data_IF_046103621466
#
_entry.id   IF_046103621466
#
_cell.length_a   1.000
_cell.length_b   1.000
_cell.length_c   1.000
_cell.angle_alpha   90.00
_cell.angle_beta   90.00
_cell.angle_gamma   90.00
#
_symmetry.space_group_name_H-M   'P 1'
#
loop_
_entity.id
_entity.type
_entity.pdbx_description
1 polymer ?
#
# COMPACT_ATOMS: atom_id res chain seq x y z
N UNK A 1 6.18 5.56 -20.60
CA UNK A 1 5.88 5.40 -19.48
C UNK A 1 6.30 6.25 -18.71
N UNK A 2 5.28 6.64 -17.71
CA UNK A 2 5.57 8.08 -17.19
C UNK A 2 5.96 7.93 -16.04
N UNK A 3 7.49 8.74 -15.61
CA UNK A 3 7.75 8.25 -14.03
C UNK A 3 6.95 9.22 -12.99
N UNK A 4 5.88 9.92 -13.64
CA UNK A 4 4.81 10.73 -12.75
C UNK A 4 3.97 9.46 -12.41
N UNK A 5 3.73 8.57 -12.73
CA UNK A 5 2.88 7.69 -12.59
C UNK A 5 3.12 7.08 -11.32
N UNK A 6 3.98 5.91 -11.98
CA UNK A 6 4.96 5.30 -10.74
C UNK A 6 4.76 5.64 -9.59
N UNK A 7 5.69 7.31 -9.58
CA UNK A 7 5.52 8.01 -8.47
C UNK A 7 4.02 8.42 -7.04
N UNK A 8 3.02 8.69 -8.42
CA UNK A 8 1.75 8.95 -7.98
C UNK A 8 1.37 7.27 -6.92
N UNK A 9 1.66 6.08 -7.73
CA UNK A 9 1.36 5.01 -7.42
C UNK A 9 2.40 4.94 -6.16
N UNK A 10 3.20 4.61 -6.11
CA UNK A 10 4.31 4.80 -4.88
C UNK A 10 3.86 5.45 -3.50
N UNK A 11 3.48 6.47 -3.94
CA UNK A 11 3.20 7.76 -2.68
C UNK A 11 1.34 7.09 -2.88
N UNK A 12 0.58 7.12 -2.92
CA UNK A 12 -0.24 6.06 -3.08
C UNK A 12 -0.34 4.78 -1.77
N UNK A 13 0.53 3.90 -2.16
CA UNK A 13 0.94 2.81 -1.09
C UNK A 13 0.78 2.95 0.09
N UNK A 14 2.19 4.13 0.35
CA UNK A 14 2.96 4.85 1.66
C UNK A 14 1.79 5.09 2.11
N UNK A 15 0.90 6.17 1.98
CA UNK A 15 -0.46 6.69 2.27
C UNK A 15 -1.37 5.45 3.10
N UNK A 16 -2.06 4.37 2.18
CA UNK A 16 -2.14 3.83 2.75
C UNK A 16 -1.60 2.49 3.55
N UNK A 17 -0.13 2.33 3.59
CA UNK A 17 0.10 1.47 4.77
C UNK A 17 0.43 2.21 6.41
N UNK A 18 0.47 3.55 6.19
CA UNK A 18 0.76 4.69 7.36
C UNK A 18 -0.45 4.72 7.62
N UNK A 19 -1.64 5.02 7.41
CA UNK A 19 -3.11 4.42 7.86
C UNK A 19 -3.17 3.62 8.34
N UNK A 20 -2.84 2.21 8.05
CA UNK A 20 -3.02 0.85 7.99
C UNK A 20 -2.22 0.68 9.26
N UNK A 21 -0.99 0.95 9.62
CA UNK A 21 -0.33 1.13 10.87
C UNK A 21 -1.00 2.24 12.12
N UNK A 22 -1.38 2.96 11.45
CA UNK A 22 -2.08 4.21 12.29
C UNK A 22 -3.32 3.34 13.06
N UNK A 23 -3.62 2.64 11.85
CA UNK A 23 -5.20 1.88 12.50
C UNK A 23 -5.11 0.80 13.26
N UNK A 24 -4.19 -0.03 13.24
CA UNK A 24 -3.51 -1.07 13.87
C UNK A 24 -3.42 -0.66 15.47
N UNK A 25 -2.70 1.39 15.57
CA UNK A 25 -2.24 1.57 16.81
C UNK A 25 -3.61 2.05 17.51
N UNK A 26 -4.21 2.57 16.54
CA UNK A 26 -5.79 2.93 16.94
C UNK A 26 -7.05 2.25 17.49
N UNK A 27 -7.51 3.32 18.15
CA UNK A 27 -8.71 3.13 19.52
C UNK A 27 -9.97 2.05 18.68
N UNK A 28 -9.34 1.94 17.81
CA UNK A 28 -10.73 0.54 16.93
C UNK A 28 -10.33 -1.13 17.40
N UNK A 29 -11.52 -1.32 18.21
CA UNK A 29 -11.62 -2.36 19.04
C UNK A 29 -12.24 -3.24 17.70
N UNK A 30 -12.05 -5.01 17.93
CA UNK A 30 -12.04 -5.39 16.70
C UNK A 30 -12.48 -5.71 15.33
N UNK A 31 -13.72 -6.81 14.84
CA UNK A 31 -14.09 -6.57 13.68
C UNK A 31 -14.13 -4.97 13.28
N UNK A 32 -13.93 -4.06 13.23
CA UNK A 32 -13.73 -2.91 12.76
C UNK A 32 -12.70 -2.37 12.38
N UNK A 33 -11.17 -2.77 13.12
CA UNK A 33 -10.04 -2.84 12.76
C UNK A 33 -9.63 -3.88 11.62
N UNK A 34 -10.50 -4.98 11.62
CA UNK A 34 -10.00 -5.86 10.38
C UNK A 34 -10.23 -5.55 9.57
N UNK A 35 -11.56 -4.81 9.14
CA UNK A 35 -12.55 -4.37 7.58
C UNK A 35 -11.64 -2.91 7.70
N UNK A 36 -11.24 -2.01 8.45
CA UNK A 36 -10.72 -1.27 7.88
C UNK A 36 -9.14 -1.61 7.17
N UNK A 37 -7.91 -2.50 8.07
CA UNK A 37 -6.97 -2.93 7.61
C UNK A 37 -7.41 -3.80 6.19
N UNK A 38 -8.29 -4.23 6.11
CA UNK A 38 -8.85 -4.90 4.78
C UNK A 38 -9.07 -4.21 3.45
N UNK A 39 -9.86 -2.84 3.84
CA UNK A 39 -9.91 -1.79 2.99
C UNK A 39 -8.71 -1.37 2.47
N UNK A 40 -7.65 -1.25 3.64
CA UNK A 40 -6.40 -0.55 3.25
C UNK A 40 -5.41 -1.44 1.90
N UNK A 41 -5.41 -3.03 2.31
CA UNK A 41 -4.94 -3.89 1.81
C UNK A 41 -5.49 -3.85 0.43
N UNK A 42 -6.75 -4.01 0.26
CA UNK A 42 -7.31 -4.38 -1.44
C UNK A 42 -6.93 -2.90 -2.13
N UNK A 43 -7.15 -2.04 -1.86
CA UNK A 43 -5.95 -0.64 -2.17
C UNK A 43 -4.79 -0.92 -2.46
N UNK A 44 -3.96 -1.34 -1.76
CA UNK A 44 -2.40 -1.90 -2.14
C UNK A 44 -2.65 -2.67 -3.03
N UNK A 45 -3.37 -3.63 -3.48
CA UNK A 45 -3.39 -4.75 -4.34
C UNK A 45 -3.70 -3.95 -5.46
N UNK A 46 -4.58 -2.74 -5.73
CA UNK A 46 -5.05 -2.32 -6.43
C UNK A 46 -4.11 -0.87 -7.49
N UNK A 47 -3.20 -0.56 -6.53
CA UNK A 47 -2.37 0.25 -7.08
C UNK A 47 -1.09 -0.66 -6.96
N UNK A 48 -0.66 -1.74 -6.84
CA UNK A 48 0.20 -3.13 -7.57
C UNK A 48 0.09 -4.19 -8.79
N UNK A 49 -1.19 -3.46 -8.98
CA UNK A 49 -1.81 -4.00 -10.35
C UNK A 49 -1.47 -3.21 -11.40
N UNK A 50 -1.76 -1.82 -10.94
CA UNK A 50 -1.43 -0.44 -11.82
C UNK A 50 -0.13 -0.61 -12.28
N UNK A 51 1.12 -0.57 -11.21
CA UNK A 51 2.61 -0.61 -11.00
C UNK A 51 2.76 -1.69 -12.31
N UNK A 52 2.46 -2.83 -11.74
CA UNK A 52 2.77 -4.09 -12.75
C UNK A 52 2.49 -3.66 -14.18
N UNK A 53 1.45 -3.15 -14.71
CA UNK A 53 1.14 -2.62 -15.97
C UNK A 53 2.08 -1.68 -16.37
N UNK A 54 2.82 -0.48 -15.17
CA UNK A 54 3.87 0.09 -16.02
C UNK A 54 5.57 -0.27 -15.94
N UNK A 55 5.80 -1.04 -14.82
CA UNK A 55 6.99 -1.52 -14.47
C UNK A 55 7.31 -3.13 -14.75
N UNK A 56 6.51 -3.74 -14.44
CA UNK A 56 6.17 -5.55 -14.72
C UNK A 56 6.05 -5.76 -13.53
N UNK A 57 5.71 -6.97 -13.05
CA UNK A 57 5.53 -7.81 -11.46
C UNK A 57 6.52 -7.57 -10.88
N UNK A 58 8.07 -8.43 -10.48
CA UNK A 58 8.91 -8.34 -10.54
C UNK A 58 9.32 -6.70 -9.77
N UNK A 59 9.21 -5.88 -10.30
CA UNK A 59 9.43 -4.63 -10.01
C UNK A 59 8.50 -3.95 -9.43
N UNK A 60 6.94 -3.86 -9.81
CA UNK A 60 6.09 -3.33 -8.23
C UNK A 60 6.23 -4.33 -7.20
N UNK A 61 6.39 -5.39 -7.38
CA UNK A 61 6.64 -6.26 -5.74
C UNK A 61 7.78 -5.88 -5.21
N UNK A 62 8.47 -5.35 -5.97
CA UNK A 62 10.01 -4.80 -5.09
C UNK A 62 9.61 -3.46 -4.41
N UNK A 63 9.00 -2.84 -5.20
CA UNK A 63 8.61 -1.23 -5.05
C UNK A 63 7.56 -1.33 -3.49
N UNK A 64 6.54 -2.07 -3.61
CA UNK A 64 5.14 -2.64 -2.62
C UNK A 64 6.25 -3.18 -1.13
N UNK A 65 6.98 -4.15 -1.61
CA UNK A 65 7.40 -4.42 -0.39
C UNK A 65 8.70 -3.73 0.29
N UNK A 66 9.15 -2.73 -0.52
CA UNK A 66 10.24 -1.81 -0.07
C UNK A 66 9.50 -0.81 0.54
N UNK A 67 8.30 -0.45 0.10
CA UNK A 67 7.64 0.65 0.98
C UNK A 67 6.92 -0.07 2.39
N UNK A 68 6.61 -0.98 1.96
CA UNK A 68 5.99 -1.94 3.49
C UNK A 68 6.80 -2.25 4.48
N UNK A 69 7.86 -2.26 3.80
CA UNK A 69 9.47 -2.18 5.50
C UNK A 69 9.58 -0.93 5.77
N UNK A 70 9.91 -0.08 5.02
CA UNK A 70 9.91 1.41 5.21
C UNK A 70 9.27 1.14 6.67
N UNK A 71 7.51 1.20 6.25
CA UNK A 71 6.92 1.91 6.78
C UNK A 71 6.37 1.20 8.24
N UNK A 72 6.25 -0.29 7.97
CA UNK A 72 6.23 -1.20 9.05
C UNK A 72 7.54 -1.72 9.92
N UNK A 73 7.50 -0.91 10.75
CA UNK A 73 8.61 -1.12 11.52
C UNK A 73 8.00 -1.86 12.97
#
# INVERSE_FOLDING_TARGET
MSESEVARLRRQIELELVAMQRGMNGFASGTTRHRFIRMRMDRIEVCQDQLTVEVGEDQADEIVFGIYSETIK
#
